data_IF_433875053308
#
_entry.id   IF_433875053308
#
_cell.length_a   1.000
_cell.length_b   1.000
_cell.length_c   1.000
_cell.angle_alpha   90.00
_cell.angle_beta   90.00
_cell.angle_gamma   90.00
#
_symmetry.space_group_name_H-M   'P 1'
#
loop_
_entity.id
_entity.type
_entity.pdbx_description
1 polymer ?
#
# COMPACT_ATOMS: atom_id res chain seq x y z
N UNK A 1 26.58 -46.62 -7.49
CA UNK A 1 25.36 -45.35 -7.00
C UNK A 1 25.58 -44.82 -5.41
N UNK A 2 25.60 -43.55 -5.64
CA UNK A 2 25.31 -42.81 -4.59
C UNK A 2 25.13 -41.14 -4.82
N UNK A 3 24.10 -40.88 -4.98
CA UNK A 3 23.44 -39.66 -4.88
C UNK A 3 23.36 -39.30 -3.84
N UNK A 4 23.34 -37.94 -3.71
CA UNK A 4 23.05 -36.98 -2.94
C UNK A 4 23.05 -35.43 -3.53
N UNK A 5 22.34 -35.42 -4.10
CA UNK A 5 21.49 -33.60 -4.22
C UNK A 5 22.38 -32.57 -4.02
N UNK A 6 22.30 -31.75 -4.96
CA UNK A 6 22.90 -30.29 -5.14
C UNK A 6 21.41 -29.40 -4.25
N UNK A 7 21.80 -28.24 -4.27
CA UNK A 7 20.98 -27.13 -3.54
C UNK A 7 20.85 -27.36 -2.08
N UNK A 8 21.12 -25.48 -1.76
CA UNK A 8 20.25 -24.22 -1.90
C UNK A 8 21.58 -23.17 -1.88
N UNK A 9 21.48 -22.52 -2.81
CA UNK A 9 21.69 -21.32 -3.20
C UNK A 9 21.21 -20.55 -3.74
N UNK A 10 20.46 -19.98 -1.91
CA UNK A 10 19.62 -19.68 -1.85
C UNK A 10 19.98 -17.81 -0.85
N UNK A 11 20.94 -17.29 -1.39
CA UNK A 11 21.27 -16.23 -0.99
C UNK A 11 20.59 -15.17 -2.25
N UNK A 12 18.97 -15.19 -2.30
CA UNK A 12 18.90 -14.38 -2.81
C UNK A 12 18.00 -13.17 -1.69
N UNK A 13 18.46 -12.15 -2.29
CA UNK A 13 17.22 -10.88 -1.92
C UNK A 13 17.46 -10.92 -0.56
N UNK A 14 18.81 -9.97 0.14
CA UNK A 14 18.51 -8.72 1.17
C UNK A 14 19.16 -7.42 0.54
N UNK A 15 18.32 -7.24 -0.93
CA UNK A 15 18.80 -5.98 -1.72
C UNK A 15 17.68 -4.78 -1.18
N UNK A 16 18.37 -3.88 0.15
CA UNK A 16 17.85 -2.46 0.54
C UNK A 16 16.62 -2.39 0.94
N UNK A 17 16.19 -2.69 1.90
CA UNK A 17 15.09 -1.37 2.50
C UNK A 17 15.92 -0.30 2.23
N UNK A 18 15.95 0.61 1.76
CA UNK A 18 16.40 1.95 1.98
C UNK A 18 15.40 2.47 3.04
N UNK A 19 16.06 2.72 4.04
CA UNK A 19 15.89 4.02 5.05
C UNK A 19 15.22 4.84 4.18
N UNK A 20 14.15 5.04 4.32
CA UNK A 20 13.71 6.60 4.22
C UNK A 20 14.24 7.01 5.36
N UNK A 21 14.55 8.09 5.14
CA UNK A 21 15.02 9.17 6.69
C UNK A 21 13.81 8.93 7.34
N UNK A 22 14.28 9.27 9.13
CA UNK A 22 12.99 8.58 9.91
C UNK A 22 12.20 9.99 10.25
N UNK A 23 12.75 10.86 9.70
CA UNK A 23 11.67 11.92 9.26
C UNK A 23 10.77 12.21 8.63
N UNK A 24 10.88 11.70 7.11
CA UNK A 24 10.12 11.86 5.70
C UNK A 24 8.85 10.94 5.92
N UNK A 25 8.12 11.78 6.36
CA UNK A 25 6.97 11.26 6.63
C UNK A 25 6.24 11.60 5.06
N UNK A 26 5.56 10.63 4.23
CA UNK A 26 4.55 10.64 2.97
C UNK A 26 3.22 10.21 3.36
N UNK A 27 2.36 11.38 3.04
CA UNK A 27 0.95 11.06 3.43
C UNK A 27 0.31 11.07 1.84
N UNK A 28 -0.65 10.06 1.57
CA UNK A 28 -1.50 10.35 0.14
C UNK A 28 -2.40 10.21 0.67
N UNK A 29 -3.32 11.15 0.08
CA UNK A 29 -4.57 11.30 0.38
C UNK A 29 -5.42 10.55 -1.14
N UNK A 30 -6.63 9.74 -0.81
CA UNK A 30 -7.36 9.09 -1.65
C UNK A 30 -8.66 9.27 -1.26
N UNK A 31 -9.74 8.85 -2.50
CA UNK A 31 -11.07 9.22 -2.14
C UNK A 31 -11.76 7.92 -2.47
N UNK A 32 -12.58 7.45 -1.86
CA UNK A 32 -13.04 6.14 -2.31
C UNK A 32 -15.06 6.47 -2.41
N UNK A 33 -15.99 5.37 -2.58
CA UNK A 33 -17.09 5.96 -2.74
C UNK A 33 -18.01 4.04 -2.76
N UNK A 34 -18.74 3.88 -2.15
CA UNK A 34 -19.46 2.25 -2.34
C UNK A 34 -20.64 2.61 -1.97
N UNK A 35 -21.10 2.07 -3.33
CA UNK A 35 -22.98 2.11 -3.47
C UNK A 35 -22.91 3.53 -4.32
N UNK A 36 -24.40 3.88 -4.16
CA UNK A 36 -24.85 5.63 -4.28
C UNK A 36 -24.79 6.26 -3.01
N UNK A 37 -23.56 5.78 -2.76
CA UNK A 37 -23.13 6.85 -1.00
C UNK A 37 -22.12 8.20 -1.24
N UNK A 38 -22.17 8.93 -0.78
CA UNK A 38 -21.04 10.32 -1.03
C UNK A 38 -19.32 9.81 -0.99
N UNK A 39 -18.75 10.27 -1.82
CA UNK A 39 -17.33 10.28 -1.52
C UNK A 39 -16.67 10.44 -0.34
N UNK A 40 -16.26 9.29 -0.05
CA UNK A 40 -15.41 9.56 1.35
C UNK A 40 -14.17 10.25 1.07
N UNK A 41 -13.52 11.07 1.62
CA UNK A 41 -12.05 11.24 1.78
C UNK A 41 -11.18 11.07 2.73
N UNK A 42 -10.20 9.99 2.75
CA UNK A 42 -9.54 9.79 3.38
C UNK A 42 -7.84 9.72 3.18
N UNK A 43 -6.92 9.43 3.88
CA UNK A 43 -5.42 8.96 3.47
C UNK A 43 -4.58 8.43 4.92
N UNK A 44 -3.77 7.88 3.72
CA UNK A 44 -2.51 6.90 4.60
C UNK A 44 -0.98 7.22 4.46
N UNK A 45 -0.55 7.28 5.60
CA UNK A 45 1.33 8.25 5.73
C UNK A 45 1.88 6.31 5.67
N UNK A 46 3.30 6.82 5.39
CA UNK A 46 4.64 6.09 5.14
C UNK A 46 5.77 6.47 5.36
N UNK A 47 6.81 5.81 5.83
CA UNK A 47 8.22 6.48 6.02
C UNK A 47 8.26 6.30 4.94
N UNK A 48 8.18 5.86 3.86
CA UNK A 48 8.56 6.52 2.11
C UNK A 48 6.97 6.35 1.27
N UNK A 49 7.45 7.34 0.26
CA UNK A 49 6.01 7.43 -1.14
C UNK A 49 5.34 5.86 -1.68
N UNK A 50 6.30 5.33 -1.53
CA UNK A 50 6.14 3.97 -1.79
C UNK A 50 5.57 3.38 -1.24
N UNK A 51 5.40 3.06 0.62
CA UNK A 51 5.02 2.46 1.50
C UNK A 51 3.60 3.40 1.60
N UNK A 52 3.48 4.65 1.46
CA UNK A 52 2.21 5.59 1.38
C UNK A 52 1.10 5.09 0.29
N UNK A 53 1.87 4.33 -0.56
CA UNK A 53 0.94 4.52 -1.70
C UNK A 53 0.61 3.00 -1.65
N UNK A 54 1.28 1.86 -1.21
CA UNK A 54 0.86 0.81 -0.79
C UNK A 54 -0.19 0.42 0.76
N UNK A 55 0.12 1.23 1.21
CA UNK A 55 -1.01 1.64 2.41
C UNK A 55 -2.45 1.83 2.15
N UNK A 56 -2.12 2.86 1.03
CA UNK A 56 -3.67 3.37 0.17
C UNK A 56 -4.16 2.26 -0.83
N UNK A 57 -3.50 1.26 -1.25
CA UNK A 57 -3.51 0.32 -2.10
C UNK A 57 -4.36 -0.79 -1.24
N UNK A 58 -3.58 -1.07 0.27
CA UNK A 58 -4.39 -2.10 0.75
C UNK A 58 -5.89 -1.67 1.20
N UNK A 59 -5.92 -0.64 2.02
CA UNK A 59 -7.00 0.04 2.21
C UNK A 59 -8.25 0.03 1.12
N UNK A 60 -7.35 0.99 0.47
CA UNK A 60 -9.13 0.41 -0.50
C UNK A 60 -9.51 -1.10 -1.24
N UNK A 61 -8.47 -2.11 -1.23
CA UNK A 61 -8.17 -3.60 -1.47
C UNK A 61 -9.30 -3.69 -0.47
N UNK A 62 -9.32 -3.71 0.88
CA UNK A 62 -9.87 -4.08 1.86
C UNK A 62 -11.35 -3.12 1.73
N UNK A 63 -11.38 -2.38 1.69
CA UNK A 63 -12.91 -1.50 1.13
C UNK A 63 -13.65 -2.16 0.21
N UNK A 64 -13.17 -2.60 -0.52
CA UNK A 64 -13.32 -3.49 -2.05
C UNK A 64 -13.74 -4.41 -1.46
N UNK A 65 -13.39 -5.49 -0.98
CA UNK A 65 -13.96 -6.74 -0.49
C UNK A 65 -14.89 -6.59 0.14
N UNK A 66 -14.49 -5.83 0.97
CA UNK A 66 -16.38 -5.25 1.92
C UNK A 66 -17.53 -4.72 1.18
N UNK A 67 -17.15 -4.24 0.24
CA UNK A 67 -18.19 -3.84 -0.63
C UNK A 67 -18.81 -5.04 -1.84
N UNK A 68 -17.67 -5.56 -2.13
CA UNK A 68 -18.39 -6.80 -2.81
C UNK A 68 -18.97 -8.16 -2.27
N UNK A 69 -18.18 -8.18 -0.97
CA UNK A 69 -19.10 -9.10 -0.29
C UNK A 69 -20.70 -8.44 0.25
N UNK A 70 -20.85 -7.38 0.41
CA UNK A 70 -22.16 -6.75 0.48
C UNK A 70 -23.21 -6.87 -0.95
N UNK A 71 -22.75 -7.42 -2.38
CA UNK A 71 -23.42 -6.71 -3.40
C UNK A 71 -23.17 -5.32 -3.81
N UNK A 72 -22.09 -4.21 -3.14
CA UNK A 72 -22.48 -3.17 -3.48
C UNK A 72 -20.78 -2.84 -4.39
N UNK A 73 -21.42 -1.80 -5.33
CA UNK A 73 -20.31 -1.44 -6.15
C UNK A 73 -19.47 -0.25 -5.36
N UNK A 74 -18.04 -0.65 -6.24
CA UNK A 74 -17.05 0.33 -5.27
C UNK A 74 -15.89 1.15 -6.28
N UNK A 75 -16.02 2.68 -6.03
CA UNK A 75 -14.99 3.57 -6.92
C UNK A 75 -14.09 3.67 -6.07
N UNK A 76 -12.38 4.20 -6.33
CA UNK A 76 -11.58 4.84 -6.07
C UNK A 76 -10.98 5.48 -7.10
N UNK A 77 -10.52 6.78 -6.23
CA UNK A 77 -9.29 7.43 -6.49
C UNK A 77 -7.96 7.87 -6.02
N UNK A 78 -7.10 8.08 -6.88
CA UNK A 78 -5.68 8.55 -5.62
C UNK A 78 -6.13 9.81 -5.81
N UNK A 79 -5.89 11.01 -5.06
CA UNK A 79 -5.99 12.38 -5.27
C UNK A 79 -4.39 13.23 -5.11
N UNK A 80 -3.69 13.11 -4.26
CA UNK A 80 -2.45 13.41 -4.52
C UNK A 80 -1.57 12.52 -3.09
N UNK A 81 0.09 12.69 -2.94
CA UNK A 81 0.82 12.49 -2.28
C UNK A 81 1.84 13.67 -2.25
N UNK A 82 1.42 13.75 -0.56
CA UNK A 82 2.59 15.12 -0.12
C UNK A 82 3.81 14.46 0.91
N UNK A 83 4.93 15.03 0.81
CA UNK A 83 5.68 15.00 1.57
C UNK A 83 5.50 15.87 2.88
N UNK A 84 5.27 15.15 4.03
CA UNK A 84 5.19 15.90 5.48
C UNK A 84 6.70 15.76 5.57
N UNK A 85 6.86 17.36 5.48
CA UNK A 85 7.99 17.96 6.09
C UNK A 85 7.68 18.33 7.62
N UNK A 86 8.56 18.30 8.75
CA UNK A 86 8.20 18.64 9.91
C UNK A 86 8.75 19.91 10.14
N UNK A 87 8.31 20.94 10.29
CA UNK A 87 8.83 22.31 10.25
C UNK A 87 9.63 22.00 11.77
#
# INVERSE_FOLDING_TARGET
>A
MKSYFILSALACLGIFLQAGSANDQYNCDFKYKIGNNDWVQDSASGTTRSLAKVSVAAFLENKESQANSSGQDFESAQLFCNDILKD
#
